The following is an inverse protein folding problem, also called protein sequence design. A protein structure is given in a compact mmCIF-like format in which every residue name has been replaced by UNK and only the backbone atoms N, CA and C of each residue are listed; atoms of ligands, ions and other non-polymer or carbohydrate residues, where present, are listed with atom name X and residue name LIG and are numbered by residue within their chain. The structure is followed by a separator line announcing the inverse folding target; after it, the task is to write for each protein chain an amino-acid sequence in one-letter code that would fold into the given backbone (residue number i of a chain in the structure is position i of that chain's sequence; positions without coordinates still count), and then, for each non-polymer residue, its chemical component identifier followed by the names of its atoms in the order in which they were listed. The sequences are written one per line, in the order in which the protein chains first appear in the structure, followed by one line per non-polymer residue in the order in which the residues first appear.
data_IF_360267322660
#
_entry.id   IF_360267322660
#
_cell.length_a   1.000
_cell.length_b   1.000
_cell.length_c   1.000
_cell.angle_alpha   90.00
_cell.angle_beta   90.00
_cell.angle_gamma   90.00
#
_symmetry.space_group_name_H-M   'P 1'
#
loop_
_entity.id
_entity.type
_entity.pdbx_description
1 polymer ?
#
# COMPACT_ATOMS: atom_id res chain seq x y z
N UNK A 1 -19.96 -14.31 6.43
CA UNK A 1 -20.08 -12.78 6.06
C UNK A 1 -18.72 -12.07 6.31
N UNK A 2 -18.29 -11.46 5.52
CA UNK A 2 -17.41 -10.90 5.14
C UNK A 2 -17.59 -9.41 6.34
N UNK A 3 -16.42 -9.22 6.59
CA UNK A 3 -16.27 -7.93 7.76
C UNK A 3 -16.23 -6.97 7.23
N UNK A 4 -17.18 -6.02 7.49
CA UNK A 4 -16.97 -4.35 7.29
C UNK A 4 -15.68 -4.00 7.72
N UNK A 5 -15.43 -3.00 6.39
CA UNK A 5 -14.51 -2.35 6.51
C UNK A 5 -14.49 -0.95 6.95
N UNK A 6 -13.74 -0.30 7.93
CA UNK A 6 -13.51 0.57 8.33
C UNK A 6 -14.11 2.02 7.35
N UNK A 7 -14.29 3.27 7.43
CA UNK A 7 -14.16 3.87 6.16
C UNK A 7 -13.35 4.60 6.05
N UNK A 8 -11.95 4.39 6.69
CA UNK A 8 -10.68 4.74 6.20
C UNK A 8 -10.23 3.89 5.24
N UNK A 9 -10.31 2.59 5.53
CA UNK A 9 -9.70 1.44 4.93
C UNK A 9 -10.54 1.38 3.54
N UNK A 10 -12.17 1.45 3.68
CA UNK A 10 -12.80 1.69 2.45
C UNK A 10 -12.27 2.45 1.33
N UNK A 11 -11.61 4.20 2.11
CA UNK A 11 -11.02 4.97 1.18
C UNK A 11 -10.11 4.41 0.20
N UNK A 12 -9.17 3.83 1.24
CA UNK A 12 -7.80 3.25 0.58
C UNK A 12 -7.62 2.51 -0.85
N UNK A 13 -8.54 1.51 -0.34
CA UNK A 13 -9.58 0.57 -1.43
C UNK A 13 -9.96 1.73 -2.88
N UNK A 14 -10.41 2.36 -2.04
CA UNK A 14 -11.02 3.80 -3.66
C UNK A 14 -10.11 3.73 -4.15
N UNK A 15 -9.00 4.71 -3.83
CA UNK A 15 -7.71 5.33 -4.52
C UNK A 15 -6.43 3.75 -5.01
N UNK A 16 -6.81 2.66 -4.21
CA UNK A 16 -6.23 1.51 -5.40
C UNK A 16 -6.76 1.77 -6.87
N UNK A 17 -8.20 1.41 -6.64
CA UNK A 17 -9.03 0.91 -7.48
C UNK A 17 -9.07 2.09 -8.72
N UNK A 18 -9.02 3.62 -8.09
CA UNK A 18 -8.48 4.63 -9.47
C UNK A 18 -7.00 4.40 -9.88
N UNK A 19 -6.14 4.34 -9.21
CA UNK A 19 -4.67 3.86 -9.27
C UNK A 19 -4.64 3.30 -10.60
N UNK A 20 -4.86 1.92 -10.48
CA UNK A 20 -4.81 0.75 -11.08
C UNK A 20 -5.86 0.91 -12.53
N UNK A 21 -6.86 1.69 -12.17
CA UNK A 21 -7.62 1.90 -13.79
C UNK A 21 -6.83 3.06 -14.32
N UNK A 22 -6.36 3.64 -13.93
CA UNK A 22 -5.44 5.04 -14.43
C UNK A 22 -4.02 4.20 -15.55
N UNK A 23 -4.00 3.16 -14.88
CA UNK A 23 -2.74 1.79 -15.11
C UNK A 23 -3.13 1.43 -16.51
N UNK A 24 -4.32 1.34 -16.35
CA UNK A 24 -4.85 0.29 -17.47
C UNK A 24 -5.26 0.94 -18.29
N UNK A 25 -5.91 2.10 -18.15
CA UNK A 25 -6.26 3.24 -19.18
C UNK A 25 -5.17 3.85 -19.87
N UNK A 26 -3.87 3.86 -19.22
CA UNK A 26 -2.53 4.15 -19.84
C UNK A 26 -1.96 3.79 -20.65
N UNK A 27 -2.08 2.30 -20.25
CA UNK A 27 -1.73 0.64 -21.17
C UNK A 27 -0.01 0.27 -20.30
N UNK A 28 -0.22 0.83 -19.22
CA UNK A 28 1.19 0.80 -18.38
C UNK A 28 1.17 1.08 -17.20
N UNK A 29 1.97 0.92 -16.42
CA UNK A 29 2.03 1.07 -15.09
C UNK A 29 2.80 2.61 -14.91
N UNK A 30 2.29 3.51 -14.43
CA UNK A 30 2.35 5.20 -13.95
C UNK A 30 3.85 5.32 -13.47
N UNK A 31 4.08 4.32 -13.00
CA UNK A 31 5.79 4.32 -12.16
C UNK A 31 6.38 3.26 -12.21
N UNK A 32 7.63 3.13 -12.59
CA UNK A 32 8.17 2.00 -12.83
C UNK A 32 7.50 0.60 -11.70
N UNK A 33 7.60 -0.71 -11.77
CA UNK A 33 7.37 -1.92 -10.97
C UNK A 33 8.47 -1.64 -10.08
N UNK A 34 9.69 -1.56 -10.17
CA UNK A 34 11.05 -1.29 -9.15
C UNK A 34 10.43 -0.15 -8.31
N UNK A 35 9.96 0.42 -8.59
CA UNK A 35 9.44 1.86 -7.38
C UNK A 35 8.62 1.14 -6.54
N UNK A 36 8.12 0.13 -5.66
CA UNK A 36 7.06 -0.39 -5.14
C UNK A 36 6.70 0.76 -3.94
N UNK A 37 7.63 0.94 -2.93
CA UNK A 37 7.37 2.17 -2.36
C UNK A 37 6.47 3.34 -2.82
N UNK A 38 6.66 4.05 -3.67
CA UNK A 38 6.53 5.45 -4.59
C UNK A 38 5.26 4.86 -5.30
N UNK A 39 5.07 3.89 -5.51
CA UNK A 39 3.87 3.25 -6.44
C UNK A 39 2.79 3.16 -5.43
N UNK A 40 3.13 2.45 -4.06
CA UNK A 40 1.98 2.42 -2.77
C UNK A 40 1.67 4.26 -2.05
N UNK A 41 3.08 4.94 -2.19
CA UNK A 41 2.45 6.34 -1.76
C UNK A 41 1.67 7.38 -3.12
N UNK A 42 1.47 6.78 -3.98
CA UNK A 42 1.11 7.54 -5.29
C UNK A 42 -0.55 6.91 -5.40
N UNK A 43 -0.50 5.60 -5.24
CA UNK A 43 -1.60 4.81 -5.28
C UNK A 43 -2.93 5.14 -3.90
N UNK A 44 -2.15 5.29 -2.58
CA UNK A 44 -3.00 5.53 -1.28
C UNK A 44 -3.20 6.88 -0.97
N UNK A 45 -2.40 7.93 -2.11
CA UNK A 45 -2.33 9.29 -1.75
C UNK A 45 -1.55 9.69 -0.46
N UNK A 46 -0.35 9.31 0.04
CA UNK A 46 -0.14 9.37 1.12
C UNK A 46 1.61 9.78 0.56
N UNK A 47 2.40 10.31 1.87
CA UNK A 47 3.47 10.40 1.28
C UNK A 47 4.66 9.08 1.67
N UNK A 48 5.92 8.88 1.05
CA UNK A 48 6.55 8.00 0.91
C UNK A 48 7.46 7.18 2.16
N UNK A 49 7.87 8.68 3.04
CA UNK A 49 8.39 8.91 3.76
C UNK A 49 7.42 7.75 5.26
N UNK A 50 5.91 8.07 5.23
CA UNK A 50 5.06 7.27 5.68
C UNK A 50 4.82 5.87 5.47
N UNK A 51 5.06 5.30 4.00
CA UNK A 51 5.14 4.04 3.50
C UNK A 51 6.25 3.53 4.17
N UNK A 52 7.19 4.05 4.28
CA UNK A 52 8.70 3.59 4.44
C UNK A 52 8.69 3.37 5.85
N UNK A 53 8.00 4.22 6.82
CA UNK A 53 7.95 4.07 8.66
C UNK A 53 6.94 2.86 8.99
N UNK A 54 6.01 2.57 8.32
CA UNK A 54 4.80 1.70 7.98
C UNK A 54 5.77 0.51 7.74
N UNK A 55 6.36 -0.03 6.55
CA UNK A 55 6.78 -0.82 6.60
C UNK A 55 8.09 -1.36 7.19
N UNK A 56 8.69 -0.06 7.79
CA UNK A 56 9.86 -0.74 8.66
C UNK A 56 9.07 -1.33 10.29
N UNK A 57 8.05 -0.22 11.09
CA UNK A 57 7.12 -1.09 11.98
C UNK A 57 6.73 -2.24 11.69
N UNK A 58 5.89 -2.86 10.57
CA UNK A 58 5.57 -4.53 10.38
C UNK A 58 6.59 -5.21 10.34
N UNK A 59 7.80 -5.21 9.73
CA UNK A 59 9.21 -5.73 9.35
C UNK A 59 9.75 -6.28 11.17
N UNK A 60 9.83 -5.13 12.20
CA UNK A 60 10.07 -5.05 13.51
C UNK A 60 8.97 -5.61 14.30
N UNK A 61 7.80 -5.62 14.51
CA UNK A 61 6.71 -6.28 14.96
C UNK A 61 6.74 -7.88 14.36
N UNK A 62 7.23 -8.11 13.30
CA UNK A 62 7.26 -9.24 12.82
C UNK A 62 8.45 -10.12 13.52
N UNK A 63 9.95 -9.29 13.68
CA UNK A 63 10.67 -9.77 14.26
C UNK A 63 10.71 -10.29 15.66
N UNK A 64 9.75 -9.26 16.47
CA UNK A 64 9.10 -9.21 17.82
C UNK A 64 8.65 -10.71 18.13
N UNK A 65 7.43 -11.30 16.97
CA UNK A 65 6.58 -12.32 17.46
C UNK A 65 7.40 -13.64 17.03
N UNK A 66 8.56 -13.37 16.56
CA UNK A 66 9.14 -14.66 16.10
C UNK A 66 9.87 -15.71 17.64
N UNK A 67 9.20 -16.85 17.65
CA UNK A 67 10.00 -17.81 18.93
C UNK A 67 11.61 -17.87 18.41
N UNK A 68 12.27 -17.55 19.45
CA UNK A 68 14.01 -17.97 19.34
C UNK A 68 13.33 -19.83 19.54
N UNK A 69 13.86 -20.32 18.30
CA UNK A 69 14.23 -21.77 18.27
C UNK A 69 15.65 -21.54 19.07
#
# INVERSE_FOLDING_TARGET
MPKPLHKDAKQMVANLVDYFAKERDSGGPLLPLTAVQDRVAAALGVCVRTVNSMVQQIKTAEAVHSPKK
#
